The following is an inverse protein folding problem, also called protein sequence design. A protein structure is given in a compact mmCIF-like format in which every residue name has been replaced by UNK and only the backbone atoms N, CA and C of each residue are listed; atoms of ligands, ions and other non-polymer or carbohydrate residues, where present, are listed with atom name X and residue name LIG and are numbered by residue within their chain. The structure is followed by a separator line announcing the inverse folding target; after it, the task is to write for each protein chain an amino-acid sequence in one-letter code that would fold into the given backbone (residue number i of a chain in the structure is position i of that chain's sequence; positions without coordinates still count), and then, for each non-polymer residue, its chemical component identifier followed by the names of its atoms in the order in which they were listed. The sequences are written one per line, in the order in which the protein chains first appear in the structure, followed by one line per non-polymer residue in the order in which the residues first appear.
data_IF_450011807816
#
_entry.id   IF_450011807816
#
_cell.length_a   1.000
_cell.length_b   1.000
_cell.length_c   1.000
_cell.angle_alpha   90.00
_cell.angle_beta   90.00
_cell.angle_gamma   90.00
#
_symmetry.space_group_name_H-M   'P 1'
#
loop_
_entity.id
_entity.type
_entity.pdbx_description
1 polymer ?
#
# COMPACT_ATOMS: atom_id res chain seq x y z
N UNK A 1 -15.08 42.47 -2.01
CA UNK A 1 -13.59 42.08 -1.55
C UNK A 1 -13.83 41.22 -0.74
N UNK A 2 -14.00 41.49 0.59
CA UNK A 2 -14.36 40.21 1.76
C UNK A 2 -14.51 39.06 1.94
N UNK A 3 -15.60 38.61 0.80
CA UNK A 3 -16.56 37.40 0.52
C UNK A 3 -15.04 36.47 -0.46
N UNK A 4 -14.19 37.50 -1.48
CA UNK A 4 -13.57 36.81 -2.04
C UNK A 4 -12.33 36.46 -0.80
N UNK A 5 -11.52 37.44 -0.32
CA UNK A 5 -10.62 37.04 0.96
C UNK A 5 -11.14 35.66 2.17
N UNK A 6 -12.12 35.50 2.24
CA UNK A 6 -12.84 34.37 3.48
C UNK A 6 -12.64 33.03 2.10
N UNK A 7 -13.84 33.07 1.37
CA UNK A 7 -13.29 32.30 0.34
C UNK A 7 -12.44 31.66 -0.43
N UNK A 8 -11.04 32.55 -0.40
CA UNK A 8 -9.62 32.02 -0.60
C UNK A 8 -8.93 31.74 0.24
N UNK A 9 -8.99 31.84 1.50
CA UNK A 9 -8.38 31.23 2.74
C UNK A 9 -9.18 29.96 2.98
N UNK A 10 -10.23 29.43 2.97
CA UNK A 10 -11.41 28.57 3.57
C UNK A 10 -10.72 27.70 2.63
N UNK A 11 -11.25 27.61 1.18
CA UNK A 11 -10.73 26.98 -0.14
C UNK A 11 -8.94 26.15 0.30
N UNK A 12 -8.13 27.30 0.35
CA UNK A 12 -6.57 26.72 0.33
C UNK A 12 -6.72 26.01 1.93
N UNK A 13 -7.08 26.53 3.37
CA UNK A 13 -7.24 25.64 4.52
C UNK A 13 -7.72 24.43 3.89
N UNK A 14 -8.99 23.91 3.79
CA UNK A 14 -9.72 23.14 3.14
C UNK A 14 -9.03 22.28 2.57
N UNK A 15 -8.35 22.50 1.17
CA UNK A 15 -7.50 21.73 0.77
C UNK A 15 -6.53 20.99 1.33
N UNK A 16 -5.80 21.75 2.08
CA UNK A 16 -4.60 21.34 3.05
C UNK A 16 -5.06 20.09 3.73
N UNK A 17 -6.36 20.13 4.30
CA UNK A 17 -6.73 19.66 5.54
C UNK A 17 -7.49 18.15 4.76
N UNK A 18 -8.12 18.37 3.83
CA UNK A 18 -8.44 17.11 3.27
C UNK A 18 -7.71 16.37 2.79
N UNK A 19 -6.39 16.31 2.25
CA UNK A 19 -5.43 15.97 2.02
C UNK A 19 -4.56 15.00 3.27
N UNK A 20 -4.74 15.86 4.41
CA UNK A 20 -3.60 15.27 5.24
C UNK A 20 -5.26 14.36 5.98
N UNK A 21 -6.46 14.32 6.00
CA UNK A 21 -7.67 13.03 6.44
C UNK A 21 -7.58 12.48 5.87
N UNK A 22 -7.44 12.30 4.15
CA UNK A 22 -7.55 11.36 3.20
C UNK A 22 -6.61 10.36 3.36
N UNK A 23 -5.17 10.51 3.77
CA UNK A 23 -3.63 10.64 4.05
C UNK A 23 -3.94 9.58 5.46
N UNK A 24 -4.59 10.07 6.74
CA UNK A 24 -4.87 9.41 7.97
C UNK A 24 -5.70 8.17 7.70
N UNK A 25 -6.67 8.70 6.92
CA UNK A 25 -8.25 7.41 6.94
C UNK A 25 -7.37 6.20 5.74
N UNK A 26 -6.33 6.51 5.05
CA UNK A 26 -5.89 5.24 3.82
C UNK A 26 -4.83 4.77 4.83
N UNK A 27 -4.03 5.35 5.67
CA UNK A 27 -3.51 4.88 6.71
C UNK A 27 -3.57 3.79 7.71
N UNK A 28 -4.88 4.31 8.90
CA UNK A 28 -5.49 3.31 9.65
C UNK A 28 -6.22 2.64 8.77
N UNK A 29 -6.36 2.63 7.98
CA UNK A 29 -7.18 0.99 6.65
C UNK A 29 -6.08 0.28 6.60
N UNK A 30 -5.29 0.89 6.50
CA UNK A 30 -4.28 -0.05 5.86
C UNK A 30 -3.58 -1.07 7.06
N UNK A 31 -3.54 -0.06 8.24
CA UNK A 31 -2.74 -1.01 9.39
C UNK A 31 -3.85 -1.47 10.06
N UNK A 32 -5.26 -1.29 9.79
CA UNK A 32 -6.00 -2.44 10.74
C UNK A 32 -6.19 -3.65 9.76
N UNK A 33 -6.16 -3.78 8.56
CA UNK A 33 -6.50 -4.73 7.61
C UNK A 33 -4.93 -5.31 7.31
N UNK A 34 -4.09 -4.98 8.06
CA UNK A 34 -2.30 -5.12 7.19
C UNK A 34 -1.79 -5.96 7.32
N UNK A 35 -1.97 -7.36 8.47
CA UNK A 35 -2.20 -8.60 8.34
C UNK A 35 -2.84 -9.48 7.76
N UNK A 36 -4.10 -8.85 7.39
CA UNK A 36 -4.60 -10.05 6.14
C UNK A 36 -4.08 -9.40 5.04
N UNK A 37 -3.89 -8.52 4.34
CA UNK A 37 -2.81 -7.78 3.44
C UNK A 37 -2.00 -8.69 3.08
N UNK A 38 -0.93 -8.46 4.25
CA UNK A 38 0.20 -9.18 4.41
C UNK A 38 0.34 -10.81 4.14
N UNK A 39 -0.96 -11.87 4.80
CA UNK A 39 -1.12 -12.75 4.64
C UNK A 39 -0.42 -13.36 5.82
N UNK A 40 -0.50 -12.28 6.98
CA UNK A 40 0.09 -12.36 8.46
C UNK A 40 0.60 -11.45 9.10
N UNK A 41 1.50 -11.72 10.40
CA UNK A 41 1.81 -10.70 11.50
C UNK A 41 2.74 -9.61 10.62
N UNK A 42 3.45 -11.00 10.14
CA UNK A 42 5.18 -10.40 9.87
C UNK A 42 5.79 -11.23 8.58
N UNK A 43 6.72 -11.33 7.83
CA UNK A 43 7.01 -11.57 6.43
C UNK A 43 8.53 -11.39 6.94
N UNK A 44 9.42 -12.60 6.69
CA UNK A 44 10.39 -12.65 6.18
C UNK A 44 10.87 -13.18 4.26
N UNK A 45 11.52 -12.30 3.37
CA UNK A 45 11.42 -12.51 2.19
C UNK A 45 12.85 -12.65 1.76
N UNK A 46 13.29 -14.08 1.12
CA UNK A 46 14.24 -13.71 0.43
C UNK A 46 14.51 -13.90 -0.80
N UNK A 47 15.60 -13.00 -1.87
CA UNK A 47 15.94 -13.37 -3.14
C UNK A 47 16.80 -14.15 -3.66
N UNK A 48 16.07 -15.03 -4.58
CA UNK A 48 16.56 -16.43 -5.07
C UNK A 48 17.46 -17.17 -4.55
N UNK A 49 16.97 -17.19 -3.04
CA UNK A 49 17.07 -18.27 -2.20
C UNK A 49 16.36 -18.85 -1.48
N UNK A 50 15.88 -20.28 -0.45
CA UNK A 50 15.81 -20.30 0.57
C UNK A 50 16.33 -19.36 1.96
N UNK A 51 15.35 -19.86 2.69
CA UNK A 51 16.20 -19.36 4.45
C UNK A 51 17.14 -20.66 4.21
N UNK A 52 17.81 -20.08 5.30
CA UNK A 52 19.04 -20.75 5.25
C UNK A 52 18.31 -21.81 6.77
N UNK A 53 19.20 -23.14 7.09
CA UNK A 53 18.35 -23.57 8.17
C UNK A 53 18.56 -22.85 9.44
N UNK A 54 19.17 -22.16 10.03
CA UNK A 54 19.37 -21.30 11.27
C UNK A 54 18.59 -19.77 10.62
N UNK A 55 17.81 -19.27 9.91
CA UNK A 55 16.98 -18.18 9.34
C UNK A 55 15.73 -18.80 9.88
N UNK A 56 15.58 -20.43 8.79
CA UNK A 56 14.06 -21.42 9.62
C UNK A 56 14.42 -21.11 11.34
N UNK A 57 15.10 -22.17 11.41
CA UNK A 57 15.04 -21.73 12.91
C UNK A 57 14.41 -20.92 13.58
N UNK A 58 15.40 -19.50 13.64
CA UNK A 58 14.94 -18.72 14.05
C UNK A 58 13.17 -18.29 13.61
N UNK A 59 12.81 -18.43 12.43
CA UNK A 59 11.52 -17.78 12.02
C UNK A 59 10.99 -18.45 13.02
N UNK A 60 10.73 -20.00 12.64
CA UNK A 60 9.78 -21.02 13.83
C UNK A 60 10.12 -20.66 15.23
N UNK A 61 11.17 -20.10 15.99
CA UNK A 61 11.03 -19.85 17.17
C UNK A 61 10.28 -18.60 17.88
N UNK A 62 10.29 -17.52 16.88
CA UNK A 62 9.65 -16.16 17.13
C UNK A 62 7.77 -16.50 16.66
N UNK A 63 7.40 -17.61 15.75
CA UNK A 63 6.18 -17.57 15.26
C UNK A 63 5.51 -18.84 16.25
N UNK A 64 3.91 -18.48 15.99
CA UNK A 64 3.21 -19.47 16.69
C UNK A 64 2.93 -20.28 15.04
N UNK A 65 3.15 -19.81 14.17
CA UNK A 65 2.94 -20.54 13.37
C UNK A 65 3.58 -19.51 11.85
N UNK A 66 4.15 -20.74 10.70
CA UNK A 66 4.75 -19.98 9.49
C UNK A 66 4.33 -21.40 8.08
N UNK A 67 4.35 -19.88 7.25
CA UNK A 67 3.82 -20.55 6.02
C UNK A 67 5.15 -20.07 4.78
N UNK A 68 5.33 -21.13 4.20
CA UNK A 68 6.38 -20.89 3.01
C UNK A 68 6.03 -20.67 1.69
N UNK A 69 5.93 -19.55 1.07
CA UNK A 69 5.54 -19.25 -0.03
C UNK A 69 7.13 -18.95 -1.64
N UNK A 70 6.59 -19.51 -2.53
CA UNK A 70 7.47 -19.45 -3.41
C UNK A 70 7.03 -18.66 -4.47
N UNK A 71 7.63 -17.49 -4.84
CA UNK A 71 6.77 -16.63 -5.95
C UNK A 71 7.98 -16.59 -7.18
N UNK A 72 7.77 -16.95 -8.18
CA UNK A 72 8.44 -16.75 -9.50
C UNK A 72 7.65 -16.70 -11.21
N UNK A 73 8.44 -16.25 -12.13
CA UNK A 73 7.67 -16.24 -13.22
C UNK A 73 8.17 -17.52 -14.32
N UNK A 74 6.98 -18.16 -14.88
CA UNK A 74 7.27 -18.39 -16.07
C UNK A 74 6.20 -18.85 -17.22
N UNK A 75 6.21 -19.92 -17.67
CA UNK A 75 5.38 -19.84 -19.02
C UNK A 75 4.78 -21.52 -18.59
N UNK A 76 3.34 -21.72 -18.93
CA UNK A 76 2.18 -22.60 -18.89
C UNK A 76 2.67 -23.39 -20.49
N UNK A 77 2.92 -24.46 -20.31
CA UNK A 77 2.73 -24.94 -22.09
C UNK A 77 1.28 -25.85 -22.08
N UNK A 78 0.57 -25.68 -22.95
CA UNK A 78 -1.25 -26.47 -22.88
C UNK A 78 -1.09 -26.34 -24.37
N UNK A 79 -1.22 -27.77 -25.19
CA UNK A 79 -1.19 -28.08 -26.30
C UNK A 79 -0.19 -26.76 -26.94
N UNK A 80 -0.29 -26.28 -28.37
CA UNK A 80 0.66 -25.40 -28.88
C UNK A 80 0.75 -24.32 -28.19
N UNK A 81 -0.03 -23.69 -27.19
CA UNK A 81 0.49 -22.86 -26.77
C UNK A 81 1.14 -22.42 -25.28
N UNK A 82 1.89 -21.27 -25.41
CA UNK A 82 2.85 -21.35 -24.33
C UNK A 82 2.30 -19.50 -23.94
N UNK A 83 2.18 -19.47 -22.47
CA UNK A 83 1.58 -18.19 -21.96
C UNK A 83 2.83 -17.97 -20.73
N UNK A 84 2.76 -17.00 -20.58
CA UNK A 84 3.53 -16.18 -19.41
C UNK A 84 2.56 -16.26 -18.33
N UNK A 85 2.99 -16.75 -16.72
CA UNK A 85 2.08 -16.36 -15.92
C UNK A 85 3.14 -16.54 -14.48
N UNK A 86 2.46 -15.78 -13.40
CA UNK A 86 3.00 -15.21 -11.83
C UNK A 86 2.58 -16.46 -11.17
N UNK A 87 3.67 -17.97 -11.05
CA UNK A 87 3.72 -18.56 -10.07
C UNK A 87 3.82 -18.36 -8.47
N UNK A 88 2.81 -18.74 -7.73
CA UNK A 88 2.97 -18.90 -6.52
C UNK A 88 2.71 -20.61 -5.52
N UNK A 89 3.85 -20.71 -5.74
CA UNK A 89 3.67 -21.89 -4.63
C UNK A 89 3.42 -21.94 -3.70
N UNK A 90 2.94 -22.60 -2.93
CA UNK A 90 2.66 -22.54 -1.30
C UNK A 90 2.74 -24.17 -0.61
N UNK A 91 2.96 -23.67 0.79
CA UNK A 91 2.98 -24.74 1.51
C UNK A 91 1.33 -25.30 2.04
N UNK A 92 1.65 -25.99 2.71
CA UNK A 92 0.20 -26.96 3.50
C UNK A 92 -0.30 -26.18 4.31
N UNK A 93 0.50 -24.86 5.21
CA UNK A 93 -0.19 -24.01 5.96
C UNK A 93 -0.77 -22.72 5.16
N UNK A 94 -0.72 -22.75 4.20
CA UNK A 94 -1.40 -21.41 3.15
C UNK A 94 -2.70 -21.30 3.28
N UNK A 95 -3.68 -20.44 3.23
CA UNK A 95 -3.48 -19.35 3.71
C UNK A 95 -3.36 -19.10 5.39
N UNK A 96 -2.21 -18.46 5.61
CA UNK A 96 -2.42 -17.88 7.13
C UNK A 96 -3.72 -17.18 8.02
N UNK A 97 -4.07 -16.06 7.19
CA UNK A 97 -5.04 -15.62 7.16
C UNK A 97 -5.85 -14.79 5.85
N UNK A 98 -7.01 -14.97 5.89
CA UNK A 98 -8.00 -14.73 4.65
C UNK A 98 -8.41 -16.04 4.20
N UNK A 99 -9.01 -16.23 2.85
CA UNK A 99 -9.15 -16.78 2.34
C UNK A 99 -9.02 -16.77 0.87
N UNK A 100 -8.76 -17.94 0.17
CA UNK A 100 -8.66 -17.76 -1.01
C UNK A 100 -10.15 -18.06 -1.59
N UNK A 101 -10.21 -17.33 -2.58
CA UNK A 101 -11.92 -17.31 -3.63
C UNK A 101 -12.17 -18.00 -4.47
N UNK A 102 -12.10 -18.99 -4.94
CA UNK A 102 -12.36 -19.96 -6.08
C UNK A 102 -13.65 -20.35 -6.85
N UNK A 103 -13.71 -19.84 -8.12
CA UNK A 103 -15.26 -20.16 -8.84
C UNK A 103 -15.58 -21.66 -8.05
N UNK A 104 -15.12 -22.62 -8.28
CA UNK A 104 -15.89 -24.04 -7.67
C UNK A 104 -14.50 -24.43 -7.11
N UNK A 105 -14.78 -25.26 -5.74
CA UNK A 105 -13.93 -26.02 -5.55
C UNK A 105 -13.67 -25.43 -4.49
N UNK A 106 -13.04 -26.01 -3.02
CA UNK A 106 -12.10 -25.67 -1.87
C UNK A 106 -10.96 -25.74 -1.60
N UNK A 107 -10.45 -24.47 -1.56
CA UNK A 107 -8.65 -24.48 -1.31
C UNK A 107 -8.51 -24.85 0.31
N UNK A 108 -7.48 -25.58 0.48
CA UNK A 108 -6.43 -25.69 -0.63
C UNK A 108 -6.51 -27.41 -1.03
N UNK A 109 -8.09 -27.53 -0.55
CA UNK A 109 -8.07 -29.39 -0.93
C UNK A 109 -7.76 -29.38 -3.02
N UNK A 110 -8.09 -28.50 -3.69
CA UNK A 110 -7.91 -28.23 -5.00
C UNK A 110 -6.70 -28.22 -5.34
N UNK A 111 -6.03 -28.16 -4.74
CA UNK A 111 -4.36 -27.97 -4.99
C UNK A 111 -3.61 -30.01 -5.03
N UNK A 112 -4.02 -30.52 -4.19
CA UNK A 112 -3.87 -31.79 -4.06
C UNK A 112 -3.12 -32.99 -5.20
N UNK A 113 -2.39 -33.94 -5.14
CA UNK A 113 -1.91 -34.61 -6.22
C UNK A 113 -1.70 -33.60 -7.26
N UNK A 114 -0.84 -32.42 -7.77
CA UNK A 114 -0.09 -31.72 -8.90
C UNK A 114 -1.72 -30.82 -9.48
N UNK A 115 -2.57 -30.88 -8.60
CA UNK A 115 -3.64 -29.85 -8.86
C UNK A 115 -3.20 -28.43 -8.96
N UNK A 116 -3.74 -27.83 -9.71
CA UNK A 116 -3.55 -26.19 -9.73
C UNK A 116 -4.32 -25.28 -10.12
N UNK A 117 -4.61 -24.27 -9.30
CA UNK A 117 -5.58 -23.21 -9.35
C UNK A 117 -5.00 -21.55 -10.78
N UNK A 118 -5.81 -21.37 -11.29
CA UNK A 118 -5.73 -20.41 -12.13
C UNK A 118 -6.05 -19.26 -12.56
N UNK A 119 -5.89 -17.97 -12.85
CA UNK A 119 -6.43 -16.72 -12.92
C UNK A 119 -7.62 -17.18 -14.22
N UNK A 120 -8.67 -16.92 -14.06
CA UNK A 120 -9.74 -17.26 -15.29
C UNK A 120 -9.35 -16.50 -16.69
N UNK A 121 -8.93 -15.62 -16.95
CA UNK A 121 -7.88 -15.21 -17.76
C UNK A 121 -7.15 -15.57 -18.51
N UNK A 122 -6.34 -16.62 -17.91
CA UNK A 122 -5.42 -17.78 -18.26
C UNK A 122 -5.80 -18.79 -18.57
N UNK A 123 -6.29 -19.36 -17.89
CA UNK A 123 -7.46 -20.79 -18.22
C UNK A 123 -7.87 -20.37 -19.73
N UNK A 124 -8.47 -19.19 -20.18
CA UNK A 124 -9.74 -19.06 -21.48
C UNK A 124 -8.04 -18.88 -22.40
N UNK A 125 -7.26 -17.76 -22.24
CA UNK A 125 -6.30 -17.91 -23.01
C UNK A 125 -5.56 -19.03 -23.79
N UNK A 126 -5.16 -20.16 -22.55
CA UNK A 126 -4.37 -21.00 -22.94
C UNK A 126 -5.55 -22.20 -23.11
N UNK A 127 -7.21 -21.91 -22.99
CA UNK A 127 -8.45 -23.11 -23.82
C UNK A 127 -8.38 -24.05 -23.02
N UNK A 128 -7.81 -24.22 -21.22
CA UNK A 128 -7.87 -25.04 -20.75
C UNK A 128 -9.03 -24.92 -19.97
N UNK A 129 -10.21 -25.91 -19.47
CA UNK A 129 -11.16 -26.35 -18.77
C UNK A 129 -10.51 -26.97 -17.74
N UNK A 130 -11.79 -27.02 -16.56
CA UNK A 130 -11.32 -27.79 -15.35
C UNK A 130 -11.45 -29.18 -15.33
N UNK A 131 -10.08 -29.60 -15.39
CA UNK A 131 -9.51 -31.47 -15.39
C UNK A 131 -8.81 -31.07 -16.35
N UNK A 132 -7.98 -30.21 -17.03
CA UNK A 132 -7.08 -30.55 -18.38
C UNK A 132 -6.09 -29.77 -17.64
N UNK A 133 -4.76 -30.98 -18.60
CA UNK A 133 -3.55 -30.65 -18.23
C UNK A 133 -2.75 -30.07 -18.66
N UNK A 134 -1.43 -29.23 -18.11
CA UNK A 134 -0.88 -28.19 -18.42
C UNK A 134 0.29 -28.58 -17.87
N UNK A 135 1.30 -28.07 -18.90
CA UNK A 135 3.42 -28.11 -18.09
C UNK A 135 3.22 -27.06 -17.55
N UNK A 136 3.91 -27.16 -16.33
CA UNK A 136 4.85 -25.92 -15.87
C UNK A 136 6.44 -26.43 -15.41
N UNK A 137 7.37 -25.76 -16.20
CA UNK A 137 8.48 -26.62 -16.45
C UNK A 137 8.60 -27.67 -16.80
N UNK A 138 9.59 -28.29 -15.88
CA UNK A 138 8.96 -30.17 -16.32
C UNK A 138 8.23 -30.65 -15.75
N UNK A 139 7.27 -30.09 -15.07
CA UNK A 139 6.24 -30.87 -14.25
C UNK A 139 4.90 -30.42 -15.33
N UNK A 140 3.98 -31.92 -15.31
CA UNK A 140 2.38 -31.74 -15.05
C UNK A 140 1.38 -31.38 -14.33
N UNK A 141 1.10 -30.81 -14.72
CA UNK A 141 -0.33 -29.99 -13.51
C UNK A 141 -1.93 -30.32 -14.14
N UNK A 142 -2.89 -30.60 -12.91
CA UNK A 142 -3.98 -30.42 -13.74
C UNK A 142 -4.94 -29.09 -13.21
N UNK A 143 -5.56 -28.05 -13.69
CA UNK A 143 -6.16 -27.19 -13.64
C UNK A 143 -7.45 -27.83 -12.79
N UNK A 144 -8.07 -27.46 -11.38
CA UNK A 144 -8.87 -28.01 -10.47
C UNK A 144 -9.77 -27.07 -10.13
N UNK A 145 -9.13 -25.96 -10.44
CA UNK A 145 -9.86 -24.16 -10.18
C UNK A 145 -9.56 -22.85 -10.87
N UNK A 146 -10.42 -22.15 -10.87
CA UNK A 146 -10.34 -21.22 -11.29
C UNK A 146 -10.05 -19.66 -10.61
N UNK A 147 -9.06 -18.97 -9.99
CA UNK A 147 -8.83 -17.57 -9.05
C UNK A 147 -10.17 -16.33 -9.41
N UNK A 148 -10.72 -16.46 -8.02
CA UNK A 148 -11.25 -15.52 -8.28
C UNK A 148 -10.27 -14.29 -6.95
N UNK A 149 -10.15 -14.48 -6.13
CA UNK A 149 -8.98 -13.64 -5.38
C UNK A 149 -8.29 -14.32 -4.05
N UNK A 150 -7.04 -14.24 -3.92
CA UNK A 150 -5.93 -14.20 -2.98
C UNK A 150 -6.29 -12.98 -1.83
N UNK A 151 -5.93 -13.44 -0.55
CA UNK A 151 -5.97 -12.38 0.57
C UNK A 151 -5.19 -11.73 0.67
N UNK A 152 -3.91 -12.05 0.26
CA UNK A 152 -2.48 -11.15 -0.07
C UNK A 152 -2.23 -10.51 -1.14
N UNK A 153 -2.98 -10.47 -2.34
CA UNK A 153 -2.61 -9.58 -3.69
C UNK A 153 -2.27 -8.31 -3.84
N UNK A 154 -2.10 -7.93 -2.45
CA UNK A 154 -1.49 -6.68 -2.44
C UNK A 154 0.02 -6.35 -2.07
N UNK A 155 0.30 -7.68 -1.77
CA UNK A 155 1.87 -7.66 -1.41
C UNK A 155 3.05 -8.34 -2.66
N UNK A 156 2.09 -8.63 -3.47
CA UNK A 156 2.79 -8.69 -5.01
C UNK A 156 3.26 -7.54 -5.62
N UNK A 157 2.94 -6.45 -5.78
CA UNK A 157 2.75 -5.15 -6.66
C UNK A 157 1.76 -5.41 -7.35
N UNK A 158 1.60 -4.71 -8.71
CA UNK A 158 1.25 -4.93 -9.41
C UNK A 158 1.18 -6.05 -10.57
N UNK A 159 1.14 -7.42 -10.25
CA UNK A 159 0.53 -8.52 -10.99
C UNK A 159 0.82 -8.09 -12.39
N UNK A 160 1.85 -8.28 -12.72
CA UNK A 160 2.54 -7.99 -14.38
C UNK A 160 1.90 -9.21 -15.01
N UNK A 161 1.35 -10.44 -15.09
CA UNK A 161 0.79 -11.67 -15.70
C UNK A 161 -0.13 -12.12 -14.61
N UNK A 162 -1.11 -12.94 -15.17
CA UNK A 162 -1.80 -13.36 -14.55
C UNK A 162 -1.32 -15.05 -13.54
N UNK A 163 -1.89 -14.71 -12.22
CA UNK A 163 -1.79 -16.16 -11.40
C UNK A 163 -1.76 -17.22 -11.64
N UNK A 164 -0.41 -18.59 -11.28
CA UNK A 164 -0.69 -19.75 -10.99
C UNK A 164 -0.72 -20.05 -9.77
N UNK A 165 -1.25 -21.16 -9.36
CA UNK A 165 -1.00 -21.36 -7.66
C UNK A 165 -0.89 -22.66 -7.95
N UNK A 166 0.27 -23.88 -7.04
CA UNK A 166 0.81 -24.89 -7.03
C UNK A 166 0.66 -25.45 -5.65
N UNK A 167 0.69 -26.29 -5.03
CA UNK A 167 1.59 -27.44 -3.86
C UNK A 167 3.26 -26.65 -4.46
N UNK A 168 4.04 -26.09 -3.07
CA UNK A 168 5.68 -25.87 -3.39
C UNK A 168 5.68 -27.05 -3.39
N UNK A 169 6.07 -28.71 -2.67
CA UNK A 169 6.19 -29.84 -2.74
C UNK A 169 5.85 -30.47 -4.24
N UNK A 170 5.06 -29.91 -5.30
CA UNK A 170 4.60 -30.74 -6.76
C UNK A 170 5.54 -30.11 -7.31
N UNK A 171 6.44 -29.35 -7.33
CA UNK A 171 7.54 -28.44 -7.82
C UNK A 171 8.91 -29.21 -7.61
N UNK A 172 9.21 -30.00 -7.05
CA UNK A 172 10.15 -30.86 -6.66
C UNK A 172 10.67 -31.45 -8.16
N UNK A 173 11.92 -31.71 -8.66
CA UNK A 173 11.86 -32.04 -9.49
C UNK A 173 11.63 -31.10 -11.15
N UNK A 174 10.91 -30.34 -10.77
CA UNK A 174 10.27 -29.99 -12.24
C UNK A 174 11.20 -28.41 -12.72
N UNK A 175 12.32 -28.68 -12.06
CA UNK A 175 13.87 -27.78 -12.54
C UNK A 175 13.84 -26.59 -12.58
N UNK A 176 12.54 -25.32 -12.19
CA UNK A 176 11.97 -24.23 -11.70
C UNK A 176 12.17 -23.55 -10.35
N UNK A 177 13.15 -24.22 -8.83
CA UNK A 177 13.53 -24.17 -8.22
C UNK A 177 15.03 -24.77 -8.03
N UNK A 178 15.71 -24.77 -8.91
CA UNK A 178 17.00 -25.51 -9.08
C UNK A 178 17.98 -23.61 -8.51
N UNK A 179 19.34 -24.22 -8.32
CA UNK A 179 20.11 -23.14 -7.75
C UNK A 179 20.64 -22.20 -9.13
N UNK A 180 20.36 -21.15 -9.27
CA UNK A 180 20.48 -19.80 -10.08
C UNK A 180 18.83 -20.07 -10.48
N UNK A 181 17.74 -20.54 -10.27
CA UNK A 181 16.61 -19.81 -10.84
C UNK A 181 16.20 -18.60 -10.09
N UNK A 182 15.29 -17.26 -10.73
CA UNK A 182 14.84 -16.46 -10.42
C UNK A 182 14.00 -16.52 -9.51
N UNK A 183 13.60 -16.95 -8.31
CA UNK A 183 12.28 -16.93 -7.23
C UNK A 183 12.63 -15.89 -5.94
N UNK A 184 11.61 -15.29 -5.10
CA UNK A 184 11.37 -15.02 -4.55
C UNK A 184 10.67 -16.14 -3.26
N UNK A 185 11.55 -16.27 -2.24
CA UNK A 185 10.89 -17.18 -0.87
C UNK A 185 10.61 -16.19 0.38
N UNK A 186 9.18 -16.29 0.53
CA UNK A 186 8.65 -15.74 1.21
C UNK A 186 8.47 -16.12 2.96
N UNK A 187 8.53 -16.16 3.83
CA UNK A 187 7.88 -16.94 4.95
C UNK A 187 7.28 -16.17 6.28
N UNK A 188 5.72 -15.89 5.89
CA UNK A 188 4.77 -15.62 6.49
C UNK A 188 4.30 -16.29 8.17
N UNK A 189 4.06 -15.41 9.01
CA UNK A 189 4.50 -15.65 10.29
C UNK A 189 3.03 -15.13 10.86
N UNK A 190 2.45 -16.38 11.61
CA UNK A 190 1.72 -15.44 12.54
C UNK A 190 2.22 -15.37 13.97
N UNK A 191 2.25 -14.55 14.46
CA UNK A 191 3.38 -14.26 15.73
C UNK A 191 2.16 -14.68 17.42
N UNK A 192 3.06 -14.75 18.35
CA UNK A 192 2.32 -15.14 19.76
C UNK A 192 1.33 -12.89 19.61
N UNK A 193 0.80 -13.03 20.71
CA UNK A 193 0.41 -12.38 20.62
C UNK A 193 0.60 -11.18 21.51
N UNK A 194 0.75 -10.04 21.51
CA UNK A 194 1.32 -9.00 21.99
C UNK A 194 2.99 -8.61 21.82
N UNK A 195 3.35 -9.85 20.41
CA UNK A 195 4.60 -9.31 19.75
C UNK A 195 4.99 -7.97 20.01
N UNK A 196 6.19 -7.57 20.09
CA UNK A 196 6.36 -6.47 19.70
C UNK A 196 7.49 -6.82 18.41
N UNK A 197 6.60 -6.02 17.33
CA UNK A 197 7.17 -6.33 15.82
C UNK A 197 8.27 -5.44 15.21
N UNK A 198 8.98 -4.00 16.32
CA UNK A 198 9.59 -3.29 16.09
C UNK A 198 11.18 -4.14 16.38
N UNK A 199 10.68 -4.56 17.55
CA UNK A 199 12.06 -5.15 18.33
C UNK A 199 12.08 -7.01 17.69
N UNK A 200 11.52 -7.26 16.97
CA UNK A 200 11.71 -8.74 15.91
C UNK A 200 12.15 -8.16 14.99
N UNK A 201 11.47 -7.19 13.92
CA UNK A 201 12.14 -6.21 12.87
C UNK A 201 13.80 -5.92 13.18
N UNK A 202 14.20 -5.38 14.32
CA UNK A 202 15.66 -4.88 14.63
C UNK A 202 16.66 -6.17 15.32
N UNK A 203 16.15 -7.36 15.67
CA UNK A 203 16.28 -8.16 15.62
C UNK A 203 16.77 -9.35 14.58
N UNK A 204 15.66 -9.68 13.66
CA UNK A 204 16.10 -10.28 12.50
C UNK A 204 16.84 -9.25 11.50
N UNK A 205 16.55 -8.16 11.57
CA UNK A 205 17.52 -7.52 10.39
C UNK A 205 18.72 -6.96 10.90
N UNK A 206 19.26 -7.29 12.18
CA UNK A 206 20.10 -6.84 13.12
C UNK A 206 21.22 -8.20 12.38
N UNK A 207 20.42 -9.45 13.27
CA UNK A 207 21.28 -11.00 12.90
C UNK A 207 21.32 -11.25 11.38
N UNK A 208 20.64 -11.39 10.73
CA UNK A 208 20.51 -11.84 9.20
C UNK A 208 20.65 -10.34 8.21
N UNK A 209 21.82 -9.29 8.54
CA UNK A 209 21.95 -8.05 8.11
C UNK A 209 23.01 -8.41 6.59
N UNK A 210 23.64 -9.40 6.47
CA UNK A 210 24.70 -9.88 5.37
C UNK A 210 23.91 -10.70 4.78
N UNK A 211 22.40 -11.63 5.02
CA UNK A 211 22.18 -12.39 4.37
C UNK A 211 20.84 -12.18 3.71
N UNK A 212 20.59 -10.85 3.49
CA UNK A 212 19.39 -10.54 2.35
C UNK A 212 18.35 -10.61 2.91
N UNK A 213 18.05 -10.86 4.30
CA UNK A 213 16.66 -10.79 4.75
C UNK A 213 16.18 -9.52 4.34
N UNK A 214 15.00 -9.74 3.66
CA UNK A 214 14.03 -8.47 3.64
C UNK A 214 12.62 -8.54 4.68
N UNK A 215 12.53 -7.92 5.91
CA UNK A 215 11.43 -7.84 6.97
C UNK A 215 10.54 -7.42 6.49
N UNK A 216 8.69 -7.11 6.22
CA UNK A 216 8.01 -6.31 6.50
C UNK A 216 6.66 -6.93 7.47
N UNK A 217 6.43 -6.11 8.01
CA UNK A 217 5.25 -6.46 9.06
C UNK A 217 3.87 -5.90 8.52
N UNK A 218 2.58 -6.17 9.88
CA UNK A 218 1.26 -5.88 9.65
C UNK A 218 1.21 -4.07 9.76
N UNK A 219 2.14 -3.49 10.15
CA UNK A 219 2.46 -1.81 10.62
C UNK A 219 2.48 -1.14 8.76
N UNK A 220 2.98 -2.12 7.84
CA UNK A 220 3.64 -1.62 6.08
C UNK A 220 3.58 -2.64 5.41
N UNK A 221 2.00 -3.28 5.68
CA UNK A 221 1.76 -4.47 4.43
C UNK A 221 1.62 -4.25 3.63
N UNK A 222 1.64 -3.12 2.94
CA UNK A 222 1.48 -2.69 1.46
C UNK A 222 2.14 -1.35 1.12
N UNK A 223 3.96 -1.28 1.00
CA UNK A 223 4.70 -0.77 0.85
C UNK A 223 4.79 0.08 -0.44
N UNK A 224 4.27 -0.51 -1.57
CA UNK A 224 3.44 0.36 -2.72
C UNK A 224 2.83 1.30 -3.01
N UNK A 225 1.37 0.61 -1.84
CA UNK A 225 0.61 1.44 -1.99
C UNK A 225 0.93 2.75 -0.76
N UNK A 226 2.17 2.98 0.04
CA UNK A 226 2.25 3.56 0.92
C UNK A 226 3.49 4.80 0.14
N UNK A 227 3.63 4.35 -0.26
CA UNK A 227 4.63 5.27 -1.45
C UNK A 227 4.13 6.23 -2.84
N UNK A 228 3.13 4.96 -2.44
CA UNK A 228 2.23 6.01 -4.16
C UNK A 228 1.33 7.55 -3.45
N UNK A 229 0.62 6.88 -2.52
CA UNK A 229 0.27 7.68 -1.42
C UNK A 229 0.89 8.76 -1.09
N UNK A 230 1.83 8.39 -0.82
CA UNK A 230 2.66 9.83 0.20
C UNK A 230 3.35 10.78 -1.21
N UNK A 231 3.48 9.97 -2.37
CA UNK A 231 3.99 11.01 -3.58
C UNK A 231 2.51 11.81 -4.33
N UNK A 232 1.36 11.39 -4.01
CA UNK A 232 0.45 11.70 -3.99
C UNK A 232 0.32 12.64 -3.34
N UNK A 233 0.43 12.61 -2.08
CA UNK A 233 0.35 13.34 -1.20
C UNK A 233 1.02 15.05 -1.28
N UNK A 234 2.20 14.09 -1.07
CA UNK A 234 3.20 15.63 -1.39
C UNK A 234 2.66 16.21 -2.45
N UNK A 235 2.19 15.69 -3.71
CA UNK A 235 1.93 16.57 -5.27
C UNK A 235 0.82 17.02 -4.62
N UNK A 236 0.04 16.89 -4.02
CA UNK A 236 -1.21 17.43 -3.32
C UNK A 236 -1.14 18.45 -2.77
N UNK A 237 -0.32 18.43 -1.68
CA UNK A 237 0.54 19.32 -1.20
C UNK A 237 1.12 20.57 -1.79
N UNK A 238 2.10 20.05 -2.98
CA UNK A 238 2.29 21.25 -3.72
C UNK A 238 1.42 22.19 -3.86
N UNK A 239 0.37 21.80 -4.95
CA UNK A 239 -1.05 21.99 -5.23
C UNK A 239 -1.60 23.05 -4.63
N UNK A 240 -1.85 22.64 -3.34
CA UNK A 240 -2.42 23.46 -2.36
C UNK A 240 -1.75 24.73 -1.72
N UNK A 241 -0.26 24.69 -2.08
CA UNK A 241 0.77 25.50 -1.51
C UNK A 241 0.52 26.36 -2.18
N UNK A 242 0.59 26.32 -3.82
CA UNK A 242 0.72 27.15 -5.09
C UNK A 242 -1.20 27.99 -4.97
N UNK A 243 -1.78 27.28 -4.77
CA UNK A 243 -3.11 27.62 -4.38
C UNK A 243 -3.48 28.77 -3.45
N UNK A 244 -2.56 28.27 -2.04
CA UNK A 244 -2.80 29.48 -0.85
C UNK A 244 -1.37 30.76 -1.46
N UNK A 245 -0.12 30.15 -2.21
CA UNK A 245 0.12 31.83 -2.90
C UNK A 245 -0.58 32.09 -4.07
N UNK A 246 -1.26 31.73 -4.63
CA UNK A 246 -2.05 32.60 -5.58
C UNK A 246 -3.33 32.81 -5.02
N UNK A 247 -4.22 32.41 -3.91
CA UNK A 247 -5.21 32.87 -3.18
C UNK A 247 -4.08 34.39 -1.70
N UNK A 248 -3.16 33.94 -1.64
CA UNK A 248 -1.98 35.18 -0.65
C UNK A 248 -2.30 36.72 -1.61
N UNK A 249 -1.77 36.39 -3.05
CA UNK A 249 -1.94 37.62 -3.95
C UNK A 249 -3.61 38.72 -4.05
N UNK A 250 -4.90 37.25 -3.85
CA UNK A 250 -5.87 38.10 -3.67
C UNK A 250 -6.03 38.40 -2.47
N UNK A 251 -5.63 38.05 -0.95
CA UNK A 251 -5.45 38.70 -0.09
C UNK A 251 -4.84 39.71 0.38
N UNK A 252 -4.25 39.82 -0.20
CA UNK A 252 -3.29 41.27 -0.18
C UNK A 252 -3.80 41.99 -1.43
N UNK A 253 -4.64 41.87 -2.31
CA UNK A 253 -5.30 42.81 -3.20
C UNK A 253 -6.22 43.22 -2.78
N UNK A 254 -7.48 42.69 -2.00
CA UNK A 254 -8.35 42.57 -1.05
C UNK A 254 -8.73 43.22 0.17
N UNK A 255 -7.17 43.23 1.22
CA UNK A 255 -6.86 43.80 2.20
C UNK A 255 -6.77 45.51 2.14
N UNK A 256 -5.91 45.59 0.95
CA UNK A 256 -5.63 46.57 -0.14
C UNK A 256 -6.65 47.71 -0.31
N UNK A 257 -7.53 46.83 -0.97
CA UNK A 257 -8.48 47.65 -1.69
C UNK A 257 -9.87 48.17 -0.75
N UNK A 258 -9.75 47.24 0.57
CA UNK A 258 -10.45 47.47 1.51
C UNK A 258 -10.25 49.02 2.26
N UNK A 259 -8.13 49.09 3.01
CA UNK A 259 -7.79 49.99 3.60
C UNK A 259 -7.88 51.35 2.69
N UNK A 260 -7.99 51.32 1.31
CA UNK A 260 -8.16 52.28 0.09
C UNK A 260 -9.70 52.95 0.49
N UNK A 261 -10.89 52.03 0.56
CA UNK A 261 -11.97 52.40 1.17
C UNK A 261 -11.93 53.03 2.18
N UNK A 262 -11.38 52.97 2.70
CA UNK A 262 -11.15 53.77 4.75
C UNK A 262 -10.35 54.61 4.91
N UNK A 263 -9.67 54.57 3.64
CA UNK A 263 -8.60 56.40 3.45
C UNK A 263 -9.02 57.49 4.63
N UNK A 264 -10.36 58.08 4.19
CA UNK A 264 -11.39 58.77 4.42
C UNK A 264 -11.63 59.05 5.54
N UNK A 265 -12.21 57.27 6.02
CA UNK A 265 -12.21 57.14 7.97
C UNK A 265 -11.13 57.50 8.22
N UNK A 266 -9.96 57.12 7.93
CA UNK A 266 -8.63 57.39 8.70
C UNK A 266 -8.11 58.46 8.53
N UNK A 267 -7.90 59.33 7.80
CA UNK A 267 -7.93 60.95 7.77
C UNK A 267 -8.74 61.09 8.79
N UNK A 268 -10.03 60.99 8.90
CA UNK A 268 -10.54 61.79 10.05
C UNK A 268 -10.38 61.24 11.57
N UNK A 269 -10.32 60.35 11.61
CA UNK A 269 -10.09 59.75 13.09
C UNK A 269 -8.38 60.57 13.19
N UNK A 270 -7.34 60.32 12.44
CA UNK A 270 -6.15 61.51 12.77
C UNK A 270 -6.51 63.07 13.19
N UNK A 271 -7.39 63.24 12.21
CA UNK A 271 -7.33 64.71 12.60
C UNK A 271 -8.23 64.99 13.82
N UNK A 272 -8.89 64.17 14.51
CA UNK A 272 -9.57 63.87 15.75
C UNK A 272 -8.42 63.40 16.72
N UNK A 273 -7.02 63.03 16.21
CA UNK A 273 -5.91 63.07 17.46
C UNK A 273 -5.78 61.76 17.34
N UNK A 274 -6.68 60.58 17.30
CA UNK A 274 -5.94 59.46 17.12
C UNK A 274 -4.09 58.92 16.11
N UNK A 275 -3.67 58.42 17.24
CA UNK A 275 -1.91 57.75 16.85
C UNK A 275 -2.34 56.86 15.42
N UNK A 276 -1.22 56.55 14.59
CA UNK A 276 -1.29 56.00 13.63
C UNK A 276 -1.26 54.61 14.17
N UNK A 277 -0.65 54.09 15.60
CA UNK A 277 -0.65 53.12 16.40
C UNK A 277 -1.86 52.43 16.53
N UNK A 278 -2.91 53.21 17.05
CA UNK A 278 -4.01 52.80 17.51
C UNK A 278 -4.79 52.40 16.19
N UNK A 279 -4.67 53.26 14.80
CA UNK A 279 -5.35 52.65 13.65
C UNK A 279 -4.48 51.87 13.56
N UNK A 280 -3.66 51.64 13.03
CA UNK A 280 -2.86 50.06 12.66
C UNK A 280 -3.66 48.98 13.57
N UNK A 281 -3.28 48.95 15.15
CA UNK A 281 -4.20 48.10 15.59
C UNK A 281 -5.58 47.52 15.76
N UNK A 282 -6.15 48.32 15.30
CA UNK A 282 -8.18 48.37 14.94
C UNK A 282 -8.25 47.88 13.59
N UNK A 283 -7.21 48.33 12.40
CA UNK A 283 -7.77 47.44 11.25
C UNK A 283 -6.95 46.38 11.02
N UNK A 284 -6.04 45.89 11.97
CA UNK A 284 -5.47 44.24 11.76
C UNK A 284 -6.15 43.61 13.26
N UNK A 285 -6.75 43.93 13.82
CA UNK A 285 -7.57 42.99 14.56
C UNK A 285 -8.59 42.59 14.03
N UNK A 286 -9.40 43.62 12.85
CA UNK A 286 -10.32 43.95 11.84
C UNK A 286 -9.90 42.12 11.41
N UNK A 287 -9.07 42.60 10.80
CA UNK A 287 -8.66 41.47 9.49
C UNK A 287 -7.93 39.83 10.25
N UNK A 288 -7.78 39.90 11.12
CA UNK A 288 -6.88 38.83 12.22
C UNK A 288 -8.65 38.39 12.80
N UNK A 289 -9.49 38.79 12.95
CA UNK A 289 -10.98 37.96 13.15
C UNK A 289 -11.13 37.28 12.08
N UNK A 290 -11.24 38.04 11.34
CA UNK A 290 -11.27 37.65 9.75
C UNK A 290 -10.81 36.38 9.13
N UNK A 291 -9.66 36.38 9.34
CA UNK A 291 -8.89 35.84 9.05
C UNK A 291 -8.62 34.22 9.72
N UNK A 292 -9.18 33.89 11.37
CA UNK A 292 -9.63 33.57 11.85
C UNK A 292 -10.73 32.46 11.92
N UNK A 293 -11.86 33.57 11.56
CA UNK A 293 -13.20 32.96 10.81
C UNK A 293 -12.84 32.12 9.37
N UNK A 294 -12.51 32.39 8.43
CA UNK A 294 -11.81 31.44 7.62
C UNK A 294 -11.11 30.46 7.82
N UNK A 295 -10.37 30.80 8.67
CA UNK A 295 -9.53 29.40 8.87
C UNK A 295 -10.43 28.18 9.74
N UNK A 296 -11.48 28.47 10.20
CA UNK A 296 -12.26 27.76 10.63
C UNK A 296 -13.53 27.28 9.96
N UNK A 297 -13.85 27.97 9.21
CA UNK A 297 -14.49 27.54 8.20
C UNK A 297 -14.25 26.61 7.17
N UNK A 298 -12.61 26.66 6.64
CA UNK A 298 -11.82 25.98 5.90
C UNK A 298 -11.18 24.60 6.71
#
# INVERSE_FOLDING_TARGET
GFWVFLACLSLGVAAIAGVGMVRSAIQAGLSEQGATLLGGDAQAKFTYRFASPEERAYLDSIASKVSEIVEFRSMISAGDSNLLTQVKAVDDAYPLLGQVALQAGSFPAVLAGRGAVMDGILADQAGLAIGDSFRLGGAEFVLRGRLNSEPDSATGGFALAPRTMVLRADLEGSGLLNAGSLFDSSYRMILPAGADLAALQAQAETRFREAGLRWSDSRRAAPGVERFVERIAAFLVLVGLAGLAVGGVGVAAAVRSYLEAKLATIATLRTLGATGGLVFQTYFLQIAVLSALGVTIG
#
